data_IF_275052040909
#
_entry.id   IF_275052040909
#
_cell.length_a   1.000
_cell.length_b   1.000
_cell.length_c   1.000
_cell.angle_alpha   90.00
_cell.angle_beta   90.00
_cell.angle_gamma   90.00
#
_symmetry.space_group_name_H-M   'P 1'
#
loop_
_entity.id
_entity.type
_entity.pdbx_description
1 polymer ?
#
# COMPACT_ATOMS: atom_id res chain seq x y z
N UNK A 1 30.14 -56.75 3.28
CA UNK A 1 30.09 -55.09 3.56
C UNK A 1 28.44 -54.77 1.95
N UNK A 2 27.79 -54.13 2.56
CA UNK A 2 26.70 -53.50 1.79
C UNK A 2 26.98 -52.09 1.79
N UNK A 3 26.77 -51.64 0.14
CA UNK A 3 27.25 -50.12 0.39
C UNK A 3 26.04 -49.12 0.89
N UNK A 4 26.50 -47.99 1.37
CA UNK A 4 25.22 -47.77 2.26
C UNK A 4 24.05 -47.06 1.09
N UNK A 5 22.94 -46.57 1.54
CA UNK A 5 21.96 -45.68 0.36
C UNK A 5 22.42 -44.48 -0.33
N UNK A 6 22.28 -44.12 -1.46
CA UNK A 6 22.33 -42.30 -1.95
C UNK A 6 21.46 -41.96 -0.99
N UNK A 7 22.37 -40.88 -0.06
CA UNK A 7 21.56 -39.56 0.32
C UNK A 7 20.76 -38.79 -0.58
N UNK A 8 19.61 -39.16 -0.79
CA UNK A 8 18.96 -38.06 -1.40
C UNK A 8 18.55 -36.57 -1.32
N UNK A 9 19.78 -35.22 -1.76
CA UNK A 9 20.09 -34.15 -1.78
C UNK A 9 18.49 -33.66 -2.09
N UNK A 10 17.83 -33.38 -1.85
CA UNK A 10 16.57 -32.40 -2.52
C UNK A 10 16.75 -31.30 -2.94
N UNK A 11 17.76 -31.23 -3.78
CA UNK A 11 18.06 -29.80 -4.27
C UNK A 11 17.16 -29.21 -4.76
N UNK A 12 15.88 -28.15 -3.54
CA UNK A 12 15.07 -27.41 -4.36
C UNK A 12 15.74 -26.86 -5.87
N UNK A 13 14.92 -26.69 -7.32
CA UNK A 13 15.60 -25.85 -8.03
C UNK A 13 15.34 -24.54 -8.29
N UNK A 14 15.46 -23.69 -7.38
CA UNK A 14 15.40 -22.06 -7.39
C UNK A 14 16.12 -21.80 -8.59
N UNK A 15 15.27 -21.70 -9.80
CA UNK A 15 16.01 -21.41 -11.01
C UNK A 15 15.62 -19.81 -10.77
N UNK A 16 16.76 -19.01 -10.39
CA UNK A 16 16.39 -17.27 -11.09
C UNK A 16 16.63 -17.46 -12.55
N UNK A 17 15.79 -17.59 -13.00
CA UNK A 17 15.72 -16.79 -14.27
C UNK A 17 15.75 -15.28 -14.86
N UNK A 18 17.00 -15.44 -14.80
CA UNK A 18 17.95 -13.78 -15.51
C UNK A 18 16.54 -12.97 -15.90
N UNK A 19 15.97 -12.02 -15.01
CA UNK A 19 15.12 -11.19 -15.61
C UNK A 19 15.79 -10.16 -17.13
N UNK A 20 15.30 -10.40 -17.92
CA UNK A 20 15.47 -10.20 -19.15
C UNK A 20 14.50 -8.08 -18.92
N UNK A 21 15.48 -8.10 -19.85
CA UNK A 21 15.84 -6.27 -19.39
C UNK A 21 14.51 -5.74 -20.20
N UNK A 22 13.57 -5.46 -19.14
CA UNK A 22 12.33 -4.51 -19.52
C UNK A 22 12.44 -3.33 -20.70
N UNK A 23 12.17 -3.16 -21.66
CA UNK A 23 12.13 -2.28 -22.62
C UNK A 23 12.17 -0.93 -21.96
N UNK A 24 12.99 -0.33 -22.33
CA UNK A 24 12.72 1.44 -22.61
C UNK A 24 11.60 2.24 -22.43
N UNK A 25 11.04 0.92 -23.56
CA UNK A 25 9.45 1.46 -23.43
C UNK A 25 7.97 1.42 -22.79
N UNK A 26 8.50 0.65 -22.55
CA UNK A 26 7.53 -0.35 -20.89
C UNK A 26 7.80 0.75 -19.81
N UNK A 27 9.05 0.66 -19.32
CA UNK A 27 9.36 1.87 -18.39
C UNK A 27 9.31 3.99 -18.78
N UNK A 28 9.23 3.85 -19.66
CA UNK A 28 8.51 5.00 -20.45
C UNK A 28 7.21 5.00 -20.33
N UNK A 29 6.11 4.35 -20.88
CA UNK A 29 5.04 4.31 -20.60
C UNK A 29 4.56 3.95 -19.12
N UNK A 30 5.61 3.15 -18.04
CA UNK A 30 4.80 3.68 -16.55
C UNK A 30 4.76 4.91 -15.97
N UNK A 31 6.48 5.64 -16.79
CA UNK A 31 6.35 6.71 -16.01
C UNK A 31 5.54 7.98 -16.70
N UNK A 32 5.14 7.75 -18.06
CA UNK A 32 4.10 8.76 -18.22
C UNK A 32 3.44 9.23 -17.72
N UNK A 33 2.15 8.81 -16.75
CA UNK A 33 0.97 9.26 -15.93
C UNK A 33 1.77 10.53 -14.95
N UNK A 34 2.57 9.77 -14.26
CA UNK A 34 3.42 10.65 -13.21
C UNK A 34 4.25 12.20 -14.05
N UNK A 35 5.00 11.64 -15.09
CA UNK A 35 5.62 12.97 -15.94
C UNK A 35 4.72 13.60 -16.15
N UNK A 36 3.48 13.38 -16.90
CA UNK A 36 2.19 14.50 -16.80
C UNK A 36 1.28 14.89 -15.87
N UNK A 37 1.37 14.76 -14.33
CA UNK A 37 0.12 14.69 -13.80
C UNK A 37 1.25 15.36 -12.84
N UNK A 38 2.18 15.04 -12.60
CA UNK A 38 3.13 16.49 -11.77
C UNK A 38 3.30 17.77 -12.09
N UNK A 39 3.94 17.88 -13.59
CA UNK A 39 3.54 19.04 -14.49
C UNK A 39 2.43 19.81 -14.51
N UNK A 40 1.21 19.04 -14.61
CA UNK A 40 0.01 19.50 -14.98
C UNK A 40 -0.82 20.27 -13.60
N UNK A 41 0.22 19.70 -12.57
CA UNK A 41 -0.41 19.98 -11.06
C UNK A 41 0.61 21.24 -11.11
N UNK A 42 1.71 21.78 -11.04
CA UNK A 42 2.42 22.81 -10.98
C UNK A 42 1.71 23.57 -11.80
N UNK A 43 1.57 23.18 -13.05
CA UNK A 43 0.94 24.53 -13.62
C UNK A 43 -0.17 24.89 -13.41
N UNK A 44 -1.25 24.11 -12.87
CA UNK A 44 -2.83 24.60 -11.92
C UNK A 44 -1.83 25.22 -10.96
N UNK A 45 -1.30 25.26 -10.40
CA UNK A 45 -1.03 26.13 -9.13
C UNK A 45 -0.35 27.34 -9.53
N UNK A 46 0.49 27.15 -10.69
CA UNK A 46 1.33 28.37 -10.95
C UNK A 46 0.04 29.46 -12.14
N UNK A 47 -0.76 28.74 -12.36
CA UNK A 47 -2.02 29.61 -13.18
C UNK A 47 -3.15 29.89 -12.22
N UNK A 48 -3.37 29.18 -11.07
CA UNK A 48 -4.90 29.69 -10.19
C UNK A 48 -4.06 30.01 -9.13
N UNK A 49 -2.78 29.69 -8.42
CA UNK A 49 -2.26 29.90 -7.13
C UNK A 49 -0.87 30.76 -7.24
N UNK A 50 -0.92 31.84 -6.32
CA UNK A 50 0.86 32.08 -6.51
C UNK A 50 1.34 31.06 -5.51
N UNK A 51 2.39 30.79 -6.30
CA UNK A 51 3.72 29.83 -5.80
C UNK A 51 4.18 30.79 -4.42
N UNK A 52 4.36 31.88 -4.59
CA UNK A 52 4.47 33.09 -3.05
C UNK A 52 3.76 32.50 -2.09
N UNK A 53 2.55 32.12 -2.42
CA UNK A 53 1.38 32.16 -0.85
C UNK A 53 1.75 30.21 -0.62
N UNK A 54 1.82 29.22 -1.71
CA UNK A 54 2.83 28.35 -1.11
C UNK A 54 3.65 27.94 -0.54
N UNK A 55 4.96 28.68 -0.65
CA UNK A 55 6.12 28.43 -0.13
C UNK A 55 5.78 29.20 1.55
N UNK A 56 4.95 30.47 1.26
CA UNK A 56 4.51 30.83 2.86
C UNK A 56 3.66 29.69 3.86
N UNK A 57 2.80 29.52 3.36
CA UNK A 57 1.77 28.69 3.71
C UNK A 57 3.16 27.17 4.19
N UNK A 58 3.94 26.77 3.67
CA UNK A 58 4.68 25.66 4.04
C UNK A 58 5.34 26.03 5.18
N UNK A 59 6.53 27.11 5.05
CA UNK A 59 7.17 28.32 6.11
C UNK A 59 6.51 28.67 7.33
N UNK A 60 5.22 28.80 7.34
CA UNK A 60 4.76 29.02 8.29
C UNK A 60 3.70 27.93 8.97
N UNK A 61 4.24 26.88 8.47
CA UNK A 61 3.20 25.60 9.22
C UNK A 61 3.53 25.48 10.75
N UNK A 62 2.70 25.12 11.33
CA UNK A 62 2.48 25.24 12.78
C UNK A 62 3.57 23.91 13.80
N UNK A 63 4.53 23.91 13.73
CA UNK A 63 4.96 22.56 14.30
C UNK A 63 4.33 21.77 15.63
N UNK A 64 3.58 22.45 16.29
CA UNK A 64 2.40 21.68 17.53
C UNK A 64 1.18 21.06 16.36
N UNK A 65 1.09 21.33 15.74
CA UNK A 65 0.07 20.07 14.39
C UNK A 65 0.90 18.87 13.92
N UNK A 66 2.40 19.09 13.48
CA UNK A 66 3.23 18.14 12.89
C UNK A 66 3.71 17.52 13.95
N UNK A 67 3.88 17.58 15.18
CA UNK A 67 4.00 16.55 16.02
C UNK A 67 2.91 15.82 16.00
N UNK A 68 1.72 15.67 16.24
CA UNK A 68 0.88 14.47 16.36
C UNK A 68 0.75 14.08 14.73
N UNK A 69 1.17 14.85 13.62
CA UNK A 69 0.94 14.51 12.43
C UNK A 69 1.73 13.10 12.32
N UNK A 70 3.21 13.52 12.93
CA UNK A 70 4.38 12.51 13.09
C UNK A 70 3.75 11.30 13.97
N UNK A 71 3.42 11.72 15.03
CA UNK A 71 3.14 10.23 15.80
C UNK A 71 1.99 9.32 15.14
N UNK A 72 1.15 10.10 14.27
CA UNK A 72 0.18 9.22 13.66
C UNK A 72 0.57 8.09 12.61
N UNK A 73 1.61 8.64 12.14
CA UNK A 73 2.54 8.31 11.03
C UNK A 73 3.41 7.17 11.57
N UNK A 74 3.80 6.96 12.84
CA UNK A 74 4.37 6.19 13.82
C UNK A 74 3.18 4.95 14.02
N UNK A 75 2.53 5.45 14.32
CA UNK A 75 0.90 4.56 14.45
C UNK A 75 0.55 3.69 13.18
N UNK A 76 0.50 3.49 11.76
CA UNK A 76 0.48 2.98 10.96
C UNK A 76 1.52 2.15 10.74
N UNK A 77 2.52 2.74 11.41
CA UNK A 77 4.15 1.28 10.98
C UNK A 77 3.46 0.46 12.44
N UNK A 78 2.94 0.63 13.42
CA UNK A 78 2.86 0.57 14.53
C UNK A 78 1.51 -1.06 14.12
N UNK A 79 0.51 -0.51 13.42
CA UNK A 79 -0.86 -0.79 13.09
C UNK A 79 -0.27 -2.39 11.98
N UNK A 80 0.67 -1.96 11.12
CA UNK A 80 1.09 -2.67 10.04
C UNK A 80 1.80 -3.95 10.48
N UNK A 81 2.66 -3.65 11.43
CA UNK A 81 3.49 -4.80 12.27
C UNK A 81 2.21 -5.84 13.22
N UNK A 82 0.79 -4.82 13.53
CA UNK A 82 0.38 -5.37 14.79
C UNK A 82 -0.62 -6.77 13.74
N UNK A 83 -0.82 -6.12 12.24
CA UNK A 83 -1.32 -6.93 11.24
C UNK A 83 -0.63 -8.19 11.01
N UNK A 84 0.44 -8.07 10.69
CA UNK A 84 1.24 -9.61 10.83
C UNK A 84 1.57 -10.82 11.93
N UNK A 85 2.04 -9.92 13.64
CA UNK A 85 1.96 -10.61 14.44
C UNK A 85 0.52 -11.21 14.68
N UNK A 86 -0.80 -10.71 14.33
CA UNK A 86 -1.56 -11.49 14.58
C UNK A 86 -2.08 -13.07 14.16
N UNK A 87 -1.15 -13.01 12.69
CA UNK A 87 -1.11 -13.85 12.32
C UNK A 87 -0.14 -15.05 12.58
N UNK A 88 1.04 -14.37 12.54
CA UNK A 88 1.91 -14.93 13.65
C UNK A 88 1.85 -15.83 14.50
N UNK A 89 1.18 -14.78 15.97
CA UNK A 89 0.74 -15.53 16.93
C UNK A 89 -0.14 -16.98 16.98
N UNK A 90 -1.38 -16.89 15.93
CA UNK A 90 -2.34 -17.71 15.66
C UNK A 90 -1.41 -19.07 15.23
N UNK A 91 -0.52 -18.22 14.35
CA UNK A 91 0.17 -19.92 13.88
C UNK A 91 1.40 -20.62 14.84
N UNK A 92 1.25 -19.84 16.02
CA UNK A 92 1.88 -20.10 17.42
C UNK A 92 3.52 -20.24 16.77
N UNK A 93 4.07 -18.88 15.68
CA UNK A 93 5.37 -18.60 15.22
C UNK A 93 5.43 -17.07 15.24
N UNK A 94 5.54 -16.82 16.99
CA UNK A 94 5.43 -15.61 17.34
C UNK A 94 6.73 -14.79 17.10
N UNK A 95 7.07 -13.66 16.69
CA UNK A 95 8.48 -12.76 16.53
C UNK A 95 8.13 -11.69 17.32
N UNK A 96 9.22 -11.16 18.14
CA UNK A 96 9.39 -9.87 18.48
C UNK A 96 9.01 -8.78 17.88
N UNK A 97 7.95 -7.81 18.60
CA UNK A 97 7.31 -6.72 17.80
C UNK A 97 8.38 -6.07 17.39
N UNK A 98 9.77 -5.39 17.65
CA UNK A 98 10.32 -4.98 17.39
C UNK A 98 10.94 -4.92 16.18
N UNK A 99 11.20 -6.35 15.46
CA UNK A 99 11.52 -7.23 14.26
C UNK A 99 10.03 -6.79 13.78
N UNK A 100 9.30 -7.15 13.43
CA UNK A 100 7.72 -6.39 12.99
C UNK A 100 7.48 -5.29 12.65
N UNK A 101 7.99 -4.44 13.57
CA UNK A 101 8.19 -2.98 13.03
C UNK A 101 9.13 -2.46 12.19
N UNK A 102 10.51 -3.00 12.13
CA UNK A 102 11.36 -2.86 11.65
C UNK A 102 10.87 -3.50 9.93
N UNK A 103 10.93 -4.44 9.96
CA UNK A 103 9.71 -5.02 8.73
C UNK A 103 8.90 -4.11 8.21
N UNK A 104 8.06 -3.85 8.94
CA UNK A 104 6.85 -2.83 8.70
C UNK A 104 7.33 -1.52 7.39
N UNK A 105 8.52 -0.82 8.24
CA UNK A 105 9.46 0.43 7.91
C UNK A 105 10.35 0.11 6.21
N UNK A 106 10.60 -1.01 6.71
CA UNK A 106 11.28 -1.46 5.60
C UNK A 106 10.90 -1.57 4.12
N UNK A 107 9.61 -3.09 4.27
CA UNK A 107 8.72 -3.25 3.10
C UNK A 107 8.03 -1.53 2.42
N UNK A 108 8.06 -0.53 3.28
CA UNK A 108 7.10 0.20 2.77
C UNK A 108 8.64 0.78 1.76
N UNK A 109 9.48 1.13 2.55
CA UNK A 109 10.70 1.70 1.64
C UNK A 109 11.07 1.04 0.16
N UNK A 110 11.14 -0.33 0.23
CA UNK A 110 11.27 -1.31 -0.85
C UNK A 110 10.39 -1.43 -1.66
N UNK A 111 8.91 -0.83 -1.19
CA UNK A 111 8.28 -0.85 -2.41
C UNK A 111 7.60 0.66 -3.28
N UNK A 112 8.32 1.23 -2.02
CA UNK A 112 8.44 2.76 -3.07
C UNK A 112 9.93 3.27 -3.80
N UNK A 113 10.57 2.17 -3.19
CA UNK A 113 12.33 2.35 -4.00
C UNK A 113 11.92 1.39 -5.31
N UNK A 114 11.48 0.22 -5.34
CA UNK A 114 11.36 -0.47 -7.00
C UNK A 114 9.78 -0.58 -6.94
N UNK A 115 9.17 0.29 -8.28
CA UNK A 115 8.18 0.13 -9.01
C UNK A 115 7.36 -1.42 -8.89
N UNK A 116 7.23 -2.56 -8.44
CA UNK A 116 6.55 -3.38 -8.55
C UNK A 116 5.10 -3.69 -8.16
N UNK A 117 4.53 -2.53 -7.79
CA UNK A 117 2.94 -2.59 -7.06
C UNK A 117 3.27 -3.51 -5.65
N UNK A 118 4.07 -3.04 -4.67
CA UNK A 118 4.15 -3.70 -3.58
C UNK A 118 4.45 -4.95 -3.43
N UNK A 119 5.15 -6.02 -4.57
CA UNK A 119 5.32 -7.43 -4.75
C UNK A 119 6.53 -7.25 -4.07
N UNK A 120 7.69 -6.20 -4.48
CA UNK A 120 9.33 -6.32 -3.57
C UNK A 120 9.02 -6.00 -2.34
N UNK A 121 8.81 -5.55 -1.34
CA UNK A 121 8.44 -4.96 -0.05
C UNK A 121 7.73 -6.26 0.46
N UNK A 122 6.94 -7.64 -0.31
CA UNK A 122 6.38 -8.60 0.45
C UNK A 122 7.42 -9.98 0.05
N UNK A 123 8.13 -9.64 -0.32
CA UNK A 123 9.23 -10.83 -1.17
C UNK A 123 10.22 -10.64 0.30
N UNK A 124 10.77 -9.13 0.36
CA UNK A 124 11.50 -8.71 1.30
C UNK A 124 11.19 -9.36 2.65
N UNK A 125 9.75 -9.11 2.99
CA UNK A 125 9.09 -9.57 4.51
C UNK A 125 9.15 -11.57 4.41
N UNK A 126 8.63 -11.62 3.58
CA UNK A 126 8.72 -13.20 3.14
C UNK A 126 10.03 -14.37 3.84
N UNK A 127 11.06 -13.12 2.55
CA UNK A 127 12.36 -13.57 2.81
C UNK A 127 12.86 -13.85 4.53
N UNK A 128 12.59 -12.15 5.32
CA UNK A 128 12.82 -11.75 6.49
C UNK A 128 12.99 -12.87 7.46
N UNK A 129 11.18 -12.93 7.16
CA UNK A 129 10.67 -13.68 8.08
C UNK A 129 11.12 -15.70 8.42
N UNK A 130 11.29 -15.90 7.07
CA UNK A 130 11.87 -17.23 6.90
C UNK A 130 13.11 -17.40 7.36
N UNK A 131 14.03 -16.72 7.08
CA UNK A 131 15.54 -16.84 7.52
C UNK A 131 15.55 -16.57 9.47
N UNK A 132 14.36 -16.12 9.89
CA UNK A 132 14.13 -16.07 11.57
C UNK A 132 13.30 -17.51 11.86
N UNK A 133 13.02 -18.37 10.81
CA UNK A 133 12.86 -19.60 11.06
C UNK A 133 11.14 -19.70 11.30
N UNK A 134 10.58 -18.69 10.30
CA UNK A 134 9.10 -18.63 10.09
C UNK A 134 8.81 -19.86 9.11
N UNK A 135 7.97 -20.49 9.25
CA UNK A 135 8.17 -21.80 7.76
C UNK A 135 7.21 -20.91 6.96
N UNK A 136 7.86 -20.77 5.98
CA UNK A 136 7.15 -19.91 4.40
C UNK A 136 5.58 -19.91 4.04
N UNK A 137 4.81 -21.20 4.05
CA UNK A 137 3.61 -20.98 4.15
C UNK A 137 2.66 -20.05 5.26
N UNK A 138 3.42 -20.11 6.12
CA UNK A 138 3.44 -19.42 7.47
C UNK A 138 3.69 -17.67 6.92
N UNK A 139 4.53 -17.15 6.58
CA UNK A 139 4.90 -16.01 6.37
C UNK A 139 3.68 -15.65 5.04
N UNK A 140 3.72 -16.46 4.08
CA UNK A 140 2.65 -16.37 3.09
C UNK A 140 1.39 -16.23 4.04
N UNK A 141 1.02 -17.18 4.42
CA UNK A 141 -0.28 -16.67 5.34
C UNK A 141 -0.89 -15.07 5.96
N UNK A 142 0.54 -14.96 6.53
CA UNK A 142 0.54 -13.90 7.16
C UNK A 142 0.10 -12.41 6.17
N UNK A 143 0.73 -12.59 4.88
CA UNK A 143 0.64 -11.75 3.85
C UNK A 143 -0.52 -11.78 3.26
N UNK A 144 -1.05 -12.86 2.98
CA UNK A 144 -2.36 -13.15 2.49
C UNK A 144 -3.54 -12.73 2.49
N UNK A 145 -3.45 -12.99 4.37
CA UNK A 145 -4.57 -12.17 5.22
C UNK A 145 -4.48 -11.20 5.58
N UNK A 146 -2.89 -10.45 5.19
CA UNK A 146 -3.03 -8.61 5.34
C UNK A 146 -3.40 -8.37 4.42
N UNK A 147 -3.15 -8.99 3.18
CA UNK A 147 -3.79 -8.14 2.03
C UNK A 147 -5.05 -8.19 1.53
N UNK A 148 -5.79 -9.19 2.15
CA UNK A 148 -7.37 -9.65 1.60
C UNK A 148 -8.33 -8.45 2.91
N UNK A 149 -7.19 -8.64 3.74
CA UNK A 149 -7.78 -7.51 4.91
C UNK A 149 -7.88 -6.07 4.50
N UNK A 150 -7.04 -5.47 3.51
CA UNK A 150 -5.87 -4.36 3.40
C UNK A 150 -7.79 -4.13 1.83
N UNK A 151 -7.83 -4.83 1.27
CA UNK A 151 -8.85 -4.55 0.15
C UNK A 151 -9.96 -4.34 0.78
N UNK A 152 -10.53 -5.26 1.88
CA UNK A 152 -11.19 -5.15 2.42
C UNK A 152 -11.67 -3.84 3.09
N UNK A 153 -10.40 -3.33 3.83
CA UNK A 153 -10.58 -1.89 4.39
C UNK A 153 -10.79 -0.59 3.20
N UNK A 154 -10.20 -0.69 2.33
CA UNK A 154 -10.09 0.48 0.83
C UNK A 154 -11.54 0.36 0.69
N UNK A 155 -12.28 -0.80 0.23
CA UNK A 155 -13.53 -0.80 0.08
C UNK A 155 -14.29 -0.10 1.39
N UNK A 156 -14.27 -0.83 2.52
CA UNK A 156 -15.24 0.13 3.48
C UNK A 156 -15.20 1.31 3.30
N UNK A 157 -13.56 2.08 3.04
CA UNK A 157 -12.93 3.72 3.09
C UNK A 157 -13.96 4.11 1.98
N UNK A 158 -13.46 3.80 1.14
CA UNK A 158 -14.32 4.23 -0.47
C UNK A 158 -15.84 3.97 -0.25
N UNK A 159 -16.61 3.04 0.48
CA UNK A 159 -17.92 3.46 0.31
C UNK A 159 -18.38 4.11 1.18
N UNK A 160 -17.56 4.32 2.56
CA UNK A 160 -17.65 5.11 3.60
C UNK A 160 -17.70 6.56 3.33
N UNK A 161 -16.93 6.89 2.21
CA UNK A 161 -16.13 8.02 1.83
C UNK A 161 -17.89 8.71 0.74
N UNK A 162 -17.81 7.34 -0.01
CA UNK A 162 -19.33 7.97 -0.89
C UNK A 162 -20.17 8.26 0.10
N UNK A 163 -20.40 7.96 0.79
CA UNK A 163 -21.76 8.17 1.83
C UNK A 163 -21.73 9.27 2.71
N UNK A 164 -20.03 9.55 2.83
CA UNK A 164 -19.95 10.80 3.36
C UNK A 164 -20.66 12.31 1.83
N UNK A 165 -20.04 11.74 1.23
CA UNK A 165 -20.28 12.78 -0.24
C UNK A 165 -21.45 13.14 -0.43
N UNK A 166 -22.06 11.74 -0.51
CA UNK A 166 -23.66 11.90 -0.66
C UNK A 166 -24.69 12.66 0.59
N UNK A 167 -24.17 12.66 1.41
CA UNK A 167 -24.86 13.39 2.96
C UNK A 167 -24.20 14.73 2.98
N UNK A 168 -23.44 15.01 2.17
CA UNK A 168 -23.07 16.40 2.40
C UNK A 168 -23.32 17.25 1.02
N UNK A 169 -24.45 16.41 -0.23
CA UNK A 169 -24.61 17.10 -1.49
C UNK A 169 -23.42 17.20 -2.49
N UNK A 170 -22.30 16.30 -2.19
CA UNK A 170 -21.07 16.51 -2.83
C UNK A 170 -20.79 15.77 -3.90
N UNK A 171 -21.82 14.75 -4.10
CA UNK A 171 -21.63 13.49 -4.91
C UNK A 171 -21.68 13.98 -6.39
N UNK A 172 -21.42 14.09 -7.35
CA UNK A 172 -21.07 14.22 -8.31
C UNK A 172 -21.69 12.99 -9.48
N UNK A 173 -21.61 12.77 -10.28
CA UNK A 173 -21.70 11.34 -11.75
C UNK A 173 -20.46 11.06 -11.48
N UNK A 174 -19.22 11.63 -12.01
CA UNK A 174 -18.20 11.02 -12.45
C UNK A 174 -17.38 10.59 -10.85
N UNK A 175 -17.64 11.22 -9.50
CA UNK A 175 -17.18 11.02 -8.84
C UNK A 175 -17.73 9.36 -8.38
N UNK A 176 -19.12 9.28 -8.73
CA UNK A 176 -19.81 8.00 -8.56
C UNK A 176 -19.45 6.85 -9.04
N UNK A 177 -18.94 7.18 -10.01
CA UNK A 177 -18.35 6.42 -11.54
C UNK A 177 -17.06 5.73 -10.87
N UNK A 178 -15.86 6.67 -10.37
CA UNK A 178 -14.85 6.91 -10.17
C UNK A 178 -14.33 5.60 -9.06
N UNK A 179 -15.78 6.06 -7.90
CA UNK A 179 -15.68 4.78 -6.84
C UNK A 179 -16.31 3.56 -6.93
N UNK A 180 -17.12 3.60 -7.73
CA UNK A 180 -17.65 2.64 -8.09
C UNK A 180 -16.50 1.47 -9.27
N UNK A 181 -15.96 2.32 -10.24
CA UNK A 181 -14.73 1.27 -10.92
C UNK A 181 -13.64 0.56 -9.69
N UNK A 182 -13.33 1.78 -9.07
CA UNK A 182 -12.44 1.24 -7.63
C UNK A 182 -12.97 0.38 -6.87
N UNK A 183 -14.16 0.50 -6.48
CA UNK A 183 -15.21 -1.17 -5.58
C UNK A 183 -14.42 -2.18 -6.47
N UNK A 184 -14.99 -1.91 -7.43
CA UNK A 184 -15.25 -3.31 -8.59
C UNK A 184 -13.93 -3.67 -8.91
N UNK A 185 -12.75 -2.99 -9.08
CA UNK A 185 -11.54 -3.58 -9.01
C UNK A 185 -11.12 -4.09 -7.69
N UNK A 186 -11.16 -3.21 -6.55
CA UNK A 186 -10.63 -3.87 -5.38
C UNK A 186 -11.49 -5.00 -4.89
N UNK A 187 -12.60 -5.21 -4.98
CA UNK A 187 -13.30 -6.57 -4.96
C UNK A 187 -12.92 -7.64 -5.84
N UNK A 188 -12.41 -7.65 -6.92
CA UNK A 188 -11.87 -8.32 -7.75
C UNK A 188 -10.86 -8.88 -7.75
N UNK A 189 -9.92 -8.27 -7.26
CA UNK A 189 -8.28 -8.88 -6.86
C UNK A 189 -8.59 -9.64 -6.17
N UNK A 190 -8.89 -9.42 -4.82
CA UNK A 190 -9.06 -10.25 -3.81
C UNK A 190 -9.82 -11.57 -4.01
N UNK A 191 -10.68 -11.74 -4.91
CA UNK A 191 -11.45 -12.83 -5.49
C UNK A 191 -11.15 -13.41 -6.79
N UNK A 192 -10.16 -12.95 -7.50
CA UNK A 192 -9.99 -13.54 -8.37
C UNK A 192 -8.61 -14.66 -7.49
N UNK A 193 -7.60 -14.15 -6.53
CA UNK A 193 -6.68 -14.69 -5.95
C UNK A 193 -7.15 -15.64 -4.68
N UNK A 194 -8.30 -15.74 -4.36
CA UNK A 194 -8.81 -16.50 -3.44
C UNK A 194 -9.81 -17.51 -4.19
N UNK A 195 -10.27 -16.96 -5.32
CA UNK A 195 -10.29 -18.09 -6.53
C UNK A 195 -9.56 -19.00 -7.30
N UNK A 196 -8.42 -18.56 -7.30
CA UNK A 196 -6.93 -19.32 -7.76
C UNK A 196 -6.41 -20.23 -6.85
N UNK A 197 -6.68 -19.90 -5.54
CA UNK A 197 -6.11 -20.32 -4.25
C UNK A 197 -7.40 -21.83 -4.23
N UNK A 198 -8.68 -21.45 -4.70
CA UNK A 198 -9.24 -22.60 -4.41
C UNK A 198 -9.73 -23.48 -5.15
N UNK A 199 -8.60 -23.03 -6.75
CA UNK A 199 -8.87 -24.29 -7.37
C UNK A 199 -7.62 -24.85 -7.96
N UNK A 200 -6.44 -24.32 -6.82
CA UNK A 200 -4.84 -24.81 -7.02
C UNK A 200 -5.12 -25.74 -5.52
N UNK A 201 -6.29 -25.92 -4.83
CA UNK A 201 -6.29 -27.09 -3.55
C UNK A 201 -7.24 -28.04 -4.19
N UNK A 202 -7.86 -28.04 -5.32
CA UNK A 202 -8.43 -29.06 -6.10
C UNK A 202 -7.62 -29.89 -7.27
N UNK A 203 -6.17 -29.64 -7.73
CA UNK A 203 -5.33 -29.64 -8.42
C UNK A 203 -5.94 -29.30 -9.55
N UNK A 204 -6.82 -28.29 -9.99
CA UNK A 204 -7.62 -27.71 -11.47
C UNK A 204 -7.05 -26.33 -12.14
N UNK A 205 -6.12 -25.98 -11.38
CA UNK A 205 -6.07 -24.82 -11.51
C UNK A 205 -4.83 -24.65 -13.31
N UNK A 206 -5.79 -24.97 -14.25
CA UNK A 206 -4.86 -24.08 -15.23
C UNK A 206 -5.34 -22.78 -15.77
N UNK A 207 -4.24 -22.48 -15.33
CA UNK A 207 -4.27 -20.92 -15.66
C UNK A 207 -4.02 -20.31 -16.90
N UNK A 208 -5.00 -19.39 -17.41
CA UNK A 208 -5.47 -18.88 -18.85
C UNK A 208 -3.88 -18.61 -19.51
N UNK A 209 -3.38 -18.31 -20.51
CA UNK A 209 -1.93 -18.81 -21.21
C UNK A 209 -1.31 -17.35 -21.56
N UNK A 210 -2.51 -16.74 -20.91
CA UNK A 210 -2.12 -14.66 -21.67
C UNK A 210 -1.63 -14.09 -19.61
N UNK A 211 -2.35 -15.03 -18.32
CA UNK A 211 -1.87 -14.54 -17.11
C UNK A 211 -0.50 -15.62 -17.24
N UNK A 212 0.15 -16.47 -17.76
CA UNK A 212 1.17 -17.56 -17.11
C UNK A 212 2.59 -16.07 -18.02
N UNK A 213 1.76 -15.55 -19.03
CA UNK A 213 3.10 -14.39 -19.64
C UNK A 213 3.51 -13.70 -18.43
N UNK A 214 2.46 -12.91 -17.41
CA UNK A 214 3.26 -12.12 -16.73
C UNK A 214 4.03 -12.55 -15.66
N UNK A 215 5.62 -12.06 -15.26
CA UNK A 215 6.59 -12.72 -14.34
C UNK A 215 5.97 -12.20 -13.39
N UNK A 216 6.63 -13.65 -12.74
CA UNK A 216 5.90 -13.74 -10.76
C UNK A 216 4.22 -13.97 -10.74
N UNK A 217 3.16 -14.37 -11.72
CA UNK A 217 2.01 -14.92 -11.14
C UNK A 217 2.46 -16.04 -10.85
N UNK A 218 3.32 -17.12 -11.41
CA UNK A 218 3.18 -18.79 -11.36
C UNK A 218 3.87 -18.67 -9.68
N UNK A 219 4.91 -17.38 -9.19
CA UNK A 219 5.57 -17.57 -8.10
C UNK A 219 4.39 -17.36 -6.84
N UNK A 220 3.05 -16.47 -7.73
CA UNK A 220 2.15 -15.63 -6.46
C UNK A 220 1.66 -16.88 -6.70
N UNK A 221 1.04 -17.91 -7.19
CA UNK A 221 0.12 -19.12 -7.53
C UNK A 221 0.43 -20.26 -6.45
N UNK A 222 1.70 -20.42 -6.56
CA UNK A 222 2.62 -21.54 -5.74
C UNK A 222 2.46 -20.69 -3.97
N UNK A 223 2.66 -19.75 -4.16
CA UNK A 223 2.83 -18.93 -3.04
C UNK A 223 1.41 -19.23 -2.22
N UNK A 224 0.21 -18.85 -2.63
CA UNK A 224 -0.87 -18.62 -2.38
C UNK A 224 -1.50 -19.62 -1.85
N UNK A 225 -1.21 -20.75 -2.95
CA UNK A 225 -1.73 -22.16 -3.10
C UNK A 225 -1.07 -23.11 -1.83
N UNK A 226 0.10 -22.43 -1.37
CA UNK A 226 0.87 -23.30 0.15
C UNK A 226 0.10 -22.51 1.49
N UNK A 227 -0.76 -21.98 1.08
CA UNK A 227 -1.02 -21.07 2.19
C UNK A 227 -2.08 -21.83 3.14
N UNK A 228 -2.17 -21.82 4.44
CA UNK A 228 -2.70 -22.95 4.98
C UNK A 228 -4.38 -21.79 5.14
N UNK A 229 -5.55 -23.11 4.97
CA UNK A 229 -7.09 -22.60 4.81
C UNK A 229 -7.50 -22.02 6.31
N UNK A 230 -7.07 -22.70 6.68
CA UNK A 230 -7.47 -22.14 8.58
C UNK A 230 -7.39 -20.52 9.19
N UNK A 231 -5.59 -20.48 8.48
CA UNK A 231 -5.55 -19.25 9.00
C UNK A 231 -6.37 -17.51 8.02
N UNK A 232 -6.80 -18.31 6.56
CA UNK A 232 -7.39 -17.80 5.88
C UNK A 232 -8.78 -17.19 6.20
N UNK A 233 -9.31 -18.60 6.35
CA UNK A 233 -10.32 -18.35 6.46
C UNK A 233 -11.28 -18.01 8.41
N UNK A 234 -10.14 -17.70 8.96
CA UNK A 234 -10.87 -17.94 10.37
C UNK A 234 -11.29 -16.04 10.91
N UNK A 235 -12.49 -16.29 10.94
CA UNK A 235 -13.05 -14.52 10.60
C UNK A 235 -12.58 -13.76 11.85
N UNK A 236 -12.06 -14.33 13.04
CA UNK A 236 -11.74 -13.07 13.65
C UNK A 236 -10.46 -12.64 14.14
N UNK A 237 -9.51 -13.41 13.22
CA UNK A 237 -8.48 -12.75 12.21
C UNK A 237 -8.54 -12.02 11.70
N UNK A 238 -8.82 -12.36 9.96
CA UNK A 238 -9.16 -11.50 9.59
C UNK A 238 -10.09 -10.46 10.27
N UNK A 239 -10.74 -10.13 10.73
CA UNK A 239 -11.18 -8.70 11.61
C UNK A 239 -10.35 -7.84 12.07
N UNK A 240 -9.25 -8.97 13.04
CA UNK A 240 -8.43 -8.35 13.84
C UNK A 240 -7.58 -7.32 12.81
N UNK A 241 -7.15 -7.95 11.77
CA UNK A 241 -6.33 -7.69 10.53
C UNK A 241 -6.53 -6.64 10.20
N UNK A 242 -8.49 -7.11 9.32
CA UNK A 242 -8.82 -5.77 9.19
C UNK A 242 -8.56 -4.16 9.69
N UNK A 243 -9.21 -4.11 10.88
CA UNK A 243 -9.53 -3.47 11.98
C UNK A 243 -7.84 -2.60 11.77
N UNK A 244 -6.59 -3.31 11.65
CA UNK A 244 -5.67 -2.35 11.79
C UNK A 244 -5.36 -1.87 10.38
N UNK A 245 -5.70 -2.48 9.81
CA UNK A 245 -5.64 -1.79 7.85
C UNK A 245 -6.46 -0.43 8.01
N UNK A 246 -7.80 -0.44 8.52
CA UNK A 246 -8.79 0.18 8.42
C UNK A 246 -8.14 1.31 9.45
N UNK A 247 -7.93 1.23 10.14
CA UNK A 247 -6.84 2.04 10.70
C UNK A 247 -6.16 2.98 10.68
N UNK A 248 -5.23 2.40 9.83
CA UNK A 248 -4.32 2.84 8.84
C UNK A 248 -4.74 3.38 7.93
N UNK A 249 -5.85 3.57 7.35
CA UNK A 249 -6.50 4.38 6.67
C UNK A 249 -7.00 5.62 7.29
N UNK A 250 -7.58 5.65 8.34
CA UNK A 250 -8.48 6.83 9.33
C UNK A 250 -7.16 7.72 9.90
N UNK A 251 -5.76 6.95 10.48
CA UNK A 251 -5.01 7.87 11.12
C UNK A 251 -3.78 8.04 9.53
N UNK A 252 -3.85 8.01 7.88
CA UNK A 252 -3.32 8.61 6.89
C UNK A 252 -4.62 9.65 6.62
N UNK A 253 -5.60 9.73 6.79
CA UNK A 253 -6.46 10.82 6.87
C UNK A 253 -6.62 12.01 8.24
N UNK A 254 -6.27 11.40 8.87
CA UNK A 254 -6.32 12.05 10.33
C UNK A 254 -4.79 12.97 10.21
N UNK A 255 -3.71 12.38 9.43
CA UNK A 255 -2.40 13.14 9.30
C UNK A 255 -2.74 14.47 7.91
N UNK A 256 -3.62 13.60 7.14
CA UNK A 256 -4.24 15.18 6.05
C UNK A 256 -4.62 16.27 6.72
N UNK A 257 -5.44 15.69 8.06
CA UNK A 257 -6.48 16.31 8.44
C UNK A 257 -5.88 17.61 9.02
N UNK A 258 -4.48 16.99 9.98
CA UNK A 258 -3.78 17.88 10.76
C UNK A 258 -2.65 18.25 9.99
N UNK A 259 -2.27 17.89 8.81
CA UNK A 259 -1.62 18.67 8.05
C UNK A 259 -2.02 20.21 7.40
N UNK A 260 -3.53 20.22 7.27
CA UNK A 260 -4.08 21.19 6.74
C UNK A 260 -4.69 22.30 8.07
N UNK A 261 -4.61 21.79 9.51
CA UNK A 261 -4.32 22.46 10.36
C UNK A 261 -3.30 23.05 10.60
N UNK A 262 -1.78 22.19 10.34
CA UNK A 262 -0.75 22.83 10.57
C UNK A 262 -0.68 24.22 9.31
N UNK A 263 -0.88 24.46 8.27
CA UNK A 263 -1.13 24.86 7.35
C UNK A 263 -1.52 26.83 8.08
N UNK A 264 -2.59 26.21 8.80
CA UNK A 264 -3.43 27.13 9.36
C UNK A 264 -5.02 27.35 8.78
N UNK A 265 -5.17 26.22 7.80
CA UNK A 265 -6.16 26.46 7.00
C UNK A 265 -7.21 24.82 7.91
N UNK A 266 -8.17 25.34 8.55
CA UNK A 266 -8.95 24.62 9.07
C UNK A 266 -9.82 23.53 8.47
N UNK A 267 -9.97 22.34 7.92
CA UNK A 267 -11.03 21.78 7.40
C UNK A 267 -12.16 20.85 8.16
N UNK A 268 -13.08 20.05 7.99
CA UNK A 268 -13.97 18.95 8.62
C UNK A 268 -12.86 18.16 8.71
N UNK A 269 -12.96 16.74 9.44
CA UNK A 269 -12.42 15.34 9.47
C UNK A 269 -12.89 15.16 8.19
N UNK A 270 -14.09 14.73 8.38
CA UNK A 270 -14.71 14.00 6.85
C UNK A 270 -14.11 14.52 5.60
N UNK A 271 -14.03 15.92 5.44
CA UNK A 271 -12.90 16.66 4.05
C UNK A 271 -11.82 15.73 3.71
N UNK A 272 -10.68 15.97 5.05
CA UNK A 272 -9.82 15.01 5.33
C UNK A 272 -9.80 13.33 4.98
N UNK A 273 -10.89 13.25 5.57
CA UNK A 273 -11.15 11.34 5.11
C UNK A 273 -10.96 11.24 3.43
N UNK A 274 -12.56 11.90 3.36
CA UNK A 274 -12.47 12.11 1.29
C UNK A 274 -11.41 12.14 0.53
N UNK A 275 -10.20 13.55 0.70
CA UNK A 275 -9.41 13.94 0.04
C UNK A 275 -8.43 12.97 0.24
N UNK A 276 -8.11 12.39 0.97
CA UNK A 276 -7.22 11.24 1.31
C UNK A 276 -7.56 9.83 0.29
N UNK A 277 -9.39 9.62 0.60
CA UNK A 277 -9.46 8.32 0.01
C UNK A 277 -9.67 8.56 -1.52
N UNK A 278 -10.20 9.46 -2.00
CA UNK A 278 -10.22 10.13 -3.46
C UNK A 278 -8.68 9.97 -4.21
N UNK A 279 -7.41 10.37 -3.13
CA UNK A 279 -6.19 10.81 -3.36
C UNK A 279 -5.37 9.06 -4.01
N UNK A 280 -6.15 8.17 -3.00
CA UNK A 280 -5.54 6.77 -2.68
C UNK A 280 -6.56 6.47 -4.36
N UNK A 281 -7.72 6.36 -4.33
CA UNK A 281 -8.02 5.72 -5.24
C UNK A 281 -7.52 5.91 -6.91
N UNK A 282 -7.17 7.24 -7.02
CA UNK A 282 -7.05 7.76 -8.08
C UNK A 282 -5.38 7.61 -7.95
N UNK A 283 -4.82 7.50 -6.82
CA UNK A 283 -3.24 7.21 -7.33
C UNK A 283 -3.38 5.35 -8.15
N UNK A 284 -4.35 4.58 -7.41
CA UNK A 284 -4.43 3.18 -8.02
C UNK A 284 -4.66 2.90 -8.83
N UNK A 285 -5.66 3.40 -9.58
CA UNK A 285 -6.65 3.55 -10.78
C UNK A 285 -5.12 4.24 -11.63
N UNK A 286 -4.67 4.71 -11.56
CA UNK A 286 -3.57 5.75 -12.45
C UNK A 286 -2.12 4.78 -12.60
N UNK A 287 -2.14 4.26 -13.23
CA UNK A 287 -0.69 3.42 -13.90
C UNK A 287 0.73 4.41 -13.38
N UNK A 288 0.76 5.09 -11.95
CA UNK A 288 2.02 6.18 -12.18
C UNK A 288 2.48 5.21 -11.28
N UNK A 289 4.63 5.17 -11.76
CA UNK A 289 5.28 4.58 -9.97
C UNK A 289 5.12 5.33 -9.19
N UNK A 290 4.76 4.69 -8.26
CA UNK A 290 4.27 4.63 -6.60
C UNK A 290 3.40 6.09 -5.88
N UNK A 291 2.50 5.80 -6.95
CA UNK A 291 1.37 6.75 -7.31
C UNK A 291 1.62 8.16 -7.38
N UNK A 292 2.43 8.69 -7.66
CA UNK A 292 3.57 9.96 -7.86
C UNK A 292 2.70 10.93 -8.64
N UNK A 293 2.44 11.70 -8.38
CA UNK A 293 1.33 12.94 -9.32
C UNK A 293 0.22 13.09 -9.21
N UNK A 294 0.06 11.48 -9.45
CA UNK A 294 -1.93 10.82 -8.89
C UNK A 294 -2.30 10.97 -8.01
N UNK A 295 -1.68 10.95 -6.82
CA UNK A 295 -2.22 10.60 -5.85
C UNK A 295 -2.37 12.21 -4.73
N UNK A 296 -1.22 13.14 -5.31
CA UNK A 296 -1.12 14.25 -5.30
C UNK A 296 -2.10 15.24 -5.82
N UNK A 297 -2.80 14.89 -7.49
CA UNK A 297 -3.90 15.41 -7.93
C UNK A 297 -5.12 15.26 -7.60
N UNK A 298 -5.17 14.31 -7.25
CA UNK A 298 -6.26 13.62 -6.67
C UNK A 298 -6.96 14.12 -4.89
N UNK A 299 -5.89 13.59 -4.08
CA UNK A 299 -6.09 14.67 -2.83
C UNK A 299 -6.43 16.27 -2.93
N UNK A 300 -5.28 17.06 -3.84
CA UNK A 300 -5.52 18.47 -4.25
C UNK A 300 -6.67 18.70 -4.71
N UNK A 301 -6.89 18.16 -5.56
CA UNK A 301 -8.17 18.15 -6.51
C UNK A 301 -9.62 18.00 -5.21
N UNK A 302 -9.35 16.73 -4.42
CA UNK A 302 -10.63 16.83 -4.32
C UNK A 302 -11.01 17.60 -2.72
N UNK A 303 -9.82 17.91 -2.06
CA UNK A 303 -10.02 19.62 -1.04
C UNK A 303 -10.60 20.48 -1.80
N UNK A 304 -9.77 21.02 -2.79
CA UNK A 304 -10.14 22.19 -3.55
C UNK A 304 -11.95 22.00 -4.29
N UNK A 305 -12.10 20.60 -4.78
CA UNK A 305 -13.63 20.49 -4.94
C UNK A 305 -14.62 20.75 -3.60
N UNK A 306 -14.14 20.40 -2.33
CA UNK A 306 -14.76 20.62 -1.20
C UNK A 306 -14.45 22.05 -0.67
N UNK A 307 -14.32 23.03 -1.34
CA UNK A 307 -13.77 24.65 -0.67
C UNK A 307 -12.59 25.00 -0.46
N UNK A 308 -11.76 24.11 -0.24
CA UNK A 308 -10.21 24.08 0.50
C UNK A 308 -9.48 25.29 -0.87
N UNK A 309 -8.93 26.34 -0.47
CA UNK A 309 -8.06 27.38 -1.16
C UNK A 309 -6.95 26.26 -2.44
N UNK A 310 -6.80 25.97 -3.34
CA UNK A 310 -5.81 25.47 -4.02
C UNK A 310 -4.49 25.01 -3.71
N UNK A 311 -4.07 26.28 -3.34
CA UNK A 311 -3.01 26.33 -2.62
C UNK A 311 -2.67 25.68 -1.56
N UNK A 312 -3.69 25.87 -0.55
CA UNK A 312 -3.43 25.15 0.85
C UNK A 312 -3.82 23.95 0.49
N UNK A 313 -4.64 23.31 -0.60
CA UNK A 313 -4.84 21.97 -0.70
C UNK A 313 -3.36 20.78 -0.97
N UNK A 314 -2.76 21.75 -2.11
CA UNK A 314 -1.88 21.15 -2.36
C UNK A 314 -0.31 21.57 -1.58
N UNK A 315 -0.46 22.32 -0.93
CA UNK A 315 0.37 21.84 0.81
C UNK A 315 0.51 21.29 1.52
N UNK A 316 -1.16 21.49 2.25
CA UNK A 316 -1.32 19.82 2.87
C UNK A 316 -1.15 18.99 2.16
N UNK A 317 -1.23 18.02 0.79
CA UNK A 317 -1.12 17.19 0.49
C UNK A 317 0.59 17.05 -0.14
N UNK A 318 1.47 17.80 0.01
CA UNK A 318 2.75 17.92 0.06
C UNK A 318 3.28 17.50 1.56
N UNK A 319 2.71 18.41 2.12
CA UNK A 319 3.03 18.10 3.81
C UNK A 319 3.01 16.54 4.16
N UNK A 320 1.53 15.84 3.79
CA UNK A 320 1.09 14.16 4.13
C UNK A 320 2.05 13.97 3.26
N UNK A 321 2.51 13.74 2.57
CA UNK A 321 3.57 13.20 1.25
C UNK A 321 4.91 12.94 2.27
N UNK A 322 5.31 14.28 2.95
CA UNK A 322 6.61 14.59 3.66
C UNK A 322 6.27 13.64 4.85
N UNK A 323 5.45 13.43 5.31
CA UNK A 323 5.22 12.55 6.63
C UNK A 323 5.41 11.29 6.03
N UNK A 324 4.52 10.60 5.11
CA UNK A 324 4.29 9.24 4.76
C UNK A 324 5.19 8.78 4.11
N UNK A 325 5.87 9.61 2.92
CA UNK A 325 6.55 8.94 1.99
C UNK A 325 7.84 9.47 2.15
N UNK A 326 8.34 10.72 2.58
CA UNK A 326 10.01 10.97 2.35
C UNK A 326 10.14 10.58 3.75
N UNK A 327 9.85 11.18 4.54
CA UNK A 327 10.36 11.00 6.21
C UNK A 327 11.16 9.57 6.31
N UNK A 328 9.98 8.31 6.08
CA UNK A 328 10.00 7.00 6.13
C UNK A 328 10.93 6.60 5.19
N UNK A 329 11.35 6.78 4.69
CA UNK A 329 12.67 6.61 2.96
C UNK A 329 14.03 6.62 4.05
N UNK A 330 13.78 7.73 4.59
CA UNK A 330 15.28 7.82 5.46
C UNK A 330 15.84 6.26 6.38
N UNK A 331 15.10 6.07 7.17
CA UNK A 331 15.05 4.96 8.10
C UNK A 331 14.99 3.52 7.30
N UNK A 332 14.08 3.65 6.54
CA UNK A 332 13.51 2.76 5.67
C UNK A 332 14.89 1.95 4.83
N UNK A 333 15.86 2.82 4.04
CA UNK A 333 17.07 2.84 3.51
C UNK A 333 18.18 1.92 3.99
N UNK A 334 18.02 2.34 5.51
CA UNK A 334 19.28 1.79 6.35
C UNK A 334 18.65 0.44 7.03
N UNK A 335 17.79 -0.10 7.58
CA UNK A 335 17.01 -1.06 7.67
C UNK A 335 16.88 -2.37 6.42
N UNK A 336 16.36 -1.63 5.09
CA UNK A 336 16.28 -2.64 4.25
C UNK A 336 18.08 -2.80 3.75
N UNK A 337 18.54 -2.00 3.83
CA UNK A 337 20.09 -2.35 3.33
C UNK A 337 20.63 -3.37 4.46
N UNK A 338 20.25 -3.28 5.72
CA UNK A 338 20.44 -3.99 6.52
C UNK A 338 20.17 -5.97 6.49
N UNK A 339 19.05 -5.92 6.26
CA UNK A 339 18.03 -6.97 6.02
C UNK A 339 18.53 -7.42 4.71
N UNK A 340 18.72 -7.20 3.67
CA UNK A 340 19.24 -7.41 2.45
C UNK A 340 20.42 -7.64 2.51
N UNK A 341 21.49 -7.18 3.09
CA UNK A 341 22.90 -7.71 3.73
C UNK A 341 23.14 -8.73 4.65
N UNK A 342 21.68 -9.49 5.39
CA UNK A 342 21.79 -10.52 5.58
C UNK A 342 21.27 -12.03 4.86
N UNK A 343 20.90 -11.52 3.64
CA UNK A 343 20.93 -12.56 2.16
C UNK A 343 22.31 -12.85 1.88
#
# INVERSE_FOLDING_TARGET
>A
MPDPPPEAEAALPLGVRKAQPRSLWRRLVTWLPALVALPALIAAVVHYGSLENFFELVRSARPEWLIPALATQIATYVLSALSWRQVLVKAKQSRPFRTLFRLSVAKLYTDQAIPTGGVSGTILVVKALTRRGVPSHVAMAALLVSMVSYYAADVVAAVTCLALLWLHHDADGPMLALVSVFVLVEVAIPSAVLWAKSRADHDTLHLPAWIEHFPGVEDLVDIVAAAPNDLIRDPLLVAGTFACHFGIILLDSLTLWLACRAIGVPVEPWVAFAGFTIGSIVAMIAPSPLGLGTFEAGTTGTLALLGMPIEAALSATILLRGLTFWLPMVPGVWIARREVKRF
#
